data_IF_386076107275
#
_entry.id   IF_386076107275
#
_cell.length_a   1.000
_cell.length_b   1.000
_cell.length_c   1.000
_cell.angle_alpha   90.00
_cell.angle_beta   90.00
_cell.angle_gamma   90.00
#
_symmetry.space_group_name_H-M   'P 1'
#
loop_
_entity.id
_entity.type
_entity.pdbx_description
1 polymer ?
#
# COMPACT_ATOMS: atom_id res chain seq x y z
N UNK A 1 14.73 24.10 -8.75
CA UNK A 1 14.81 24.22 -7.11
C UNK A 1 16.06 23.60 -6.55
N UNK A 2 17.39 24.12 -6.20
CA UNK A 2 17.99 23.70 -5.39
C UNK A 2 17.65 23.32 -4.13
N UNK A 3 18.22 21.98 -3.60
CA UNK A 3 17.86 21.80 -2.47
C UNK A 3 18.86 22.51 -1.77
N UNK A 4 19.14 23.30 -0.57
CA UNK A 4 19.85 24.16 0.16
C UNK A 4 21.08 22.73 0.87
N UNK A 5 22.27 23.02 0.56
CA UNK A 5 23.25 22.15 1.07
C UNK A 5 23.50 22.04 2.42
N UNK A 6 22.67 22.72 3.60
CA UNK A 6 22.70 23.29 4.55
C UNK A 6 21.65 22.62 5.30
N UNK A 7 20.55 21.97 4.71
CA UNK A 7 19.45 20.99 6.03
C UNK A 7 20.11 19.78 6.27
N UNK A 8 20.93 19.18 5.95
CA UNK A 8 21.73 18.48 6.80
C UNK A 8 22.15 18.60 8.06
N UNK A 9 22.04 19.84 8.55
CA UNK A 9 22.54 20.46 9.97
C UNK A 9 20.82 20.73 10.81
N UNK A 10 20.32 20.80 10.00
CA UNK A 10 19.06 21.16 10.97
C UNK A 10 18.53 20.50 11.76
N UNK A 11 17.96 21.30 13.04
CA UNK A 11 17.65 20.29 14.16
C UNK A 11 16.43 19.94 13.89
N UNK A 12 15.98 18.40 13.79
CA UNK A 12 14.68 18.05 13.62
C UNK A 12 14.14 18.86 13.91
N UNK A 13 12.79 19.46 13.18
CA UNK A 13 12.18 20.09 13.42
C UNK A 13 10.42 19.89 13.62
N UNK A 14 10.08 18.81 14.72
CA UNK A 14 8.76 18.35 15.03
C UNK A 14 8.07 19.33 15.70
N UNK A 15 7.46 20.43 14.64
CA UNK A 15 6.10 21.26 14.63
C UNK A 15 4.80 20.61 15.02
N UNK A 16 4.93 19.70 15.68
CA UNK A 16 3.88 18.50 15.78
C UNK A 16 2.90 19.79 17.34
N UNK A 17 3.16 20.47 17.66
CA UNK A 17 2.68 20.96 18.86
C UNK A 17 2.60 19.65 20.41
N UNK A 18 3.72 18.99 20.02
CA UNK A 18 3.72 17.96 20.99
C UNK A 18 4.86 18.12 22.09
N UNK A 19 5.04 19.25 22.58
CA UNK A 19 6.13 19.71 23.97
C UNK A 19 7.12 19.19 23.59
N UNK A 20 7.52 18.52 24.81
CA UNK A 20 9.08 18.03 24.76
C UNK A 20 9.05 16.42 24.46
N UNK A 21 7.82 15.83 24.02
CA UNK A 21 7.25 14.74 23.68
C UNK A 21 8.34 14.00 22.53
N UNK A 22 8.89 12.88 22.98
CA UNK A 22 9.39 12.30 21.24
C UNK A 22 8.66 11.92 19.97
N UNK A 23 8.96 12.70 18.53
CA UNK A 23 8.10 12.66 17.70
C UNK A 23 7.45 10.76 17.48
N UNK A 24 6.72 10.88 16.92
CA UNK A 24 6.03 9.70 16.21
C UNK A 24 6.98 8.71 15.15
N UNK A 25 6.95 7.60 15.00
CA UNK A 25 7.86 6.70 14.00
C UNK A 25 6.85 7.17 12.78
N UNK A 26 6.07 8.10 12.54
CA UNK A 26 5.57 8.38 10.99
C UNK A 26 6.93 9.41 10.97
N UNK A 27 6.35 10.30 11.74
CA UNK A 27 7.32 12.10 12.16
C UNK A 27 9.02 11.71 11.18
N UNK A 28 9.24 10.89 12.10
CA UNK A 28 10.96 10.27 11.87
C UNK A 28 11.13 9.89 10.19
N UNK A 29 10.09 9.04 9.64
CA UNK A 29 10.50 8.21 8.44
C UNK A 29 9.94 9.98 7.41
N UNK A 30 9.21 10.29 7.69
CA UNK A 30 8.72 11.21 6.69
C UNK A 30 10.13 12.56 6.88
N UNK A 31 10.60 12.71 8.09
CA UNK A 31 11.76 13.37 8.12
C UNK A 31 13.19 13.05 7.19
N UNK A 32 12.98 11.95 7.28
CA UNK A 32 13.93 11.19 6.43
C UNK A 32 13.95 10.97 5.32
N UNK A 33 12.40 10.80 4.61
CA UNK A 33 12.57 10.63 3.47
C UNK A 33 12.66 12.25 2.57
N UNK A 34 12.15 13.45 3.17
CA UNK A 34 12.35 14.90 2.99
C UNK A 34 13.84 15.40 3.06
N UNK A 35 14.82 14.91 4.02
CA UNK A 35 15.84 15.31 4.34
C UNK A 35 16.92 14.09 4.27
N UNK A 36 17.71 13.44 3.91
CA UNK A 36 18.39 12.50 3.69
C UNK A 36 19.33 12.80 4.47
N UNK A 37 19.56 12.16 5.61
CA UNK A 37 20.61 12.53 6.57
C UNK A 37 21.75 11.42 6.78
N UNK A 38 23.15 11.37 6.70
CA UNK A 38 23.95 10.68 7.06
C UNK A 38 23.26 9.28 8.71
N UNK A 39 23.45 8.12 8.35
CA UNK A 39 22.97 7.04 9.48
C UNK A 39 24.18 7.92 10.73
N UNK A 40 25.36 8.48 10.87
CA UNK A 40 25.92 8.86 11.55
C UNK A 40 25.32 10.09 12.50
N UNK A 41 24.61 10.76 11.93
CA UNK A 41 24.09 12.01 12.23
C UNK A 41 22.68 11.79 12.42
N UNK A 42 21.93 10.53 12.63
CA UNK A 42 20.39 10.25 12.97
C UNK A 42 20.69 9.88 14.28
N UNK A 43 19.92 10.27 15.47
CA UNK A 43 19.57 9.89 16.50
C UNK A 43 18.95 7.99 16.90
N UNK A 44 19.50 7.19 17.73
CA UNK A 44 19.14 6.12 17.48
C UNK A 44 17.40 5.67 17.61
N UNK A 45 16.89 7.02 18.59
CA UNK A 45 14.81 6.91 18.40
C UNK A 45 14.30 7.25 17.28
N UNK A 46 15.25 8.17 16.52
CA UNK A 46 14.16 8.42 14.77
C UNK A 46 14.78 7.54 14.16
N UNK A 47 16.14 6.62 14.13
CA UNK A 47 16.09 5.47 13.49
C UNK A 47 15.32 3.95 13.61
N UNK A 48 15.44 4.14 15.08
CA UNK A 48 14.36 2.91 15.35
C UNK A 48 12.76 3.51 14.75
N UNK A 49 12.59 4.90 15.13
CA UNK A 49 11.25 5.73 14.72
C UNK A 49 11.12 5.24 13.08
N UNK A 50 12.11 5.71 12.40
CA UNK A 50 11.27 5.53 10.80
C UNK A 50 11.72 3.92 10.24
N UNK A 51 12.72 3.03 10.72
CA UNK A 51 12.47 1.56 10.75
C UNK A 51 11.21 0.79 11.01
N UNK A 52 10.79 1.04 12.53
CA UNK A 52 8.96 0.95 13.03
C UNK A 52 8.13 0.97 11.77
N UNK A 53 8.16 2.31 11.07
CA UNK A 53 7.38 2.91 10.49
C UNK A 53 7.27 1.68 8.70
N UNK A 54 8.66 1.82 8.54
CA UNK A 54 8.82 1.13 6.97
C UNK A 54 8.40 -0.11 7.46
N UNK A 55 8.18 -1.09 8.72
CA UNK A 55 7.95 -2.12 8.93
C UNK A 55 6.53 -2.59 8.52
N UNK A 56 5.61 -1.60 9.09
CA UNK A 56 4.20 -1.28 9.56
C UNK A 56 3.86 -1.33 8.05
N UNK A 57 4.54 -0.27 7.12
CA UNK A 57 3.83 0.20 5.88
C UNK A 57 4.22 -1.08 4.72
N UNK A 58 5.35 -2.01 4.78
CA UNK A 58 5.85 -3.26 4.24
C UNK A 58 4.36 -4.20 4.92
N UNK A 59 3.84 -4.40 6.30
CA UNK A 59 3.18 -5.05 6.57
C UNK A 59 2.14 -4.78 6.18
N UNK A 60 1.22 -3.26 5.81
CA UNK A 60 0.29 -2.60 5.53
C UNK A 60 0.13 -2.92 3.77
N UNK A 61 1.03 -2.95 3.31
CA UNK A 61 1.44 -3.17 1.34
C UNK A 61 1.04 -4.43 1.21
N UNK A 62 1.42 -5.59 2.41
CA UNK A 62 1.30 -7.23 1.86
C UNK A 62 -0.13 -7.57 2.34
N UNK A 63 -1.11 -6.86 3.08
CA UNK A 63 -2.04 -6.90 3.46
C UNK A 63 -2.88 -6.41 2.73
N UNK A 64 -2.82 -5.42 1.67
CA UNK A 64 -3.17 -5.00 0.25
C UNK A 64 -3.10 -5.55 -0.27
N UNK A 65 -2.15 -6.31 -1.17
CA UNK A 65 -1.89 -6.95 -1.80
C UNK A 65 -3.08 -8.28 -1.85
N UNK A 66 -2.90 -8.78 -0.47
CA UNK A 66 -3.65 -10.39 -0.59
C UNK A 66 -5.27 -9.68 -0.86
N UNK A 67 -5.40 -8.51 0.25
CA UNK A 67 -7.26 -8.33 -0.29
C UNK A 67 -7.29 -7.77 -1.53
N UNK A 68 -6.05 -7.76 -2.62
CA UNK A 68 -6.80 -7.53 -3.90
C UNK A 68 -6.35 -8.72 -4.49
N UNK A 69 -5.60 -9.82 -4.43
CA UNK A 69 -5.97 -11.17 -4.66
C UNK A 69 -7.25 -11.82 -4.25
N UNK A 70 -7.55 -11.68 -3.11
CA UNK A 70 -8.59 -12.18 -2.77
C UNK A 70 -10.17 -11.47 -3.50
N UNK A 71 -9.93 -10.21 -3.94
CA UNK A 71 -11.20 -9.54 -4.76
C UNK A 71 -11.22 -10.51 -6.30
N UNK A 72 -9.75 -10.07 -6.66
CA UNK A 72 -9.74 -10.85 -8.00
C UNK A 72 -10.12 -12.23 -8.33
N UNK A 73 -9.66 -13.36 -7.05
CA UNK A 73 -10.20 -14.58 -7.20
C UNK A 73 -11.59 -14.84 -6.63
N UNK A 74 -12.13 -13.76 -6.06
CA UNK A 74 -14.07 -13.63 -6.03
C UNK A 74 -14.41 -13.23 -7.06
N UNK A 75 -13.88 -11.71 -7.99
CA UNK A 75 -14.69 -11.62 -9.25
C UNK A 75 -14.23 -12.71 -10.06
N UNK A 76 -13.15 -13.57 -10.66
CA UNK A 76 -13.01 -14.64 -11.60
C UNK A 76 -14.16 -15.72 -11.42
N UNK A 77 -14.16 -15.82 -9.78
CA UNK A 77 -15.05 -16.99 -9.32
C UNK A 77 -16.82 -16.70 -10.04
N UNK A 78 -17.08 -15.78 -10.00
CA UNK A 78 -18.41 -15.17 -10.33
C UNK A 78 -18.50 -15.11 -11.61
N UNK A 79 -17.69 -14.71 -12.91
CA UNK A 79 -17.05 -14.88 -13.73
C UNK A 79 -17.70 -15.62 -14.69
N UNK A 80 -16.54 -16.75 -14.01
CA UNK A 80 -16.65 -18.13 -14.54
C UNK A 80 -18.49 -18.60 -14.18
N UNK A 81 -18.96 -18.54 -12.88
CA UNK A 81 -19.95 -19.12 -12.67
C UNK A 81 -21.24 -18.68 -14.02
N UNK A 82 -21.32 -16.78 -14.24
CA UNK A 82 -21.80 -16.41 -15.25
C UNK A 82 -21.49 -16.60 -16.58
N UNK A 83 -20.23 -17.17 -16.82
CA UNK A 83 -19.99 -17.85 -18.35
C UNK A 83 -20.43 -19.44 -18.26
N UNK A 84 -20.43 -20.59 -17.16
CA UNK A 84 -21.30 -21.37 -17.08
C UNK A 84 -22.56 -21.24 -17.24
N UNK A 85 -23.20 -20.46 -16.84
CA UNK A 85 -24.61 -20.26 -16.94
C UNK A 85 -25.26 -19.73 -18.25
N UNK A 86 -24.42 -18.87 -18.59
CA UNK A 86 -23.95 -18.58 -20.34
C UNK A 86 -24.45 -19.81 -21.30
N UNK A 87 -23.33 -20.52 -20.73
CA UNK A 87 -23.37 -21.46 -22.35
C UNK A 87 -24.22 -22.76 -21.88
N UNK A 88 -24.73 -22.65 -20.30
CA UNK A 88 -25.69 -23.21 -20.00
C UNK A 88 -27.08 -23.04 -20.54
N UNK A 89 -27.24 -21.79 -20.60
CA UNK A 89 -28.95 -21.20 -21.58
C UNK A 89 -28.57 -21.19 -23.12
N UNK A 90 -27.32 -21.09 -23.69
CA UNK A 90 -27.32 -21.31 -25.10
C UNK A 90 -27.36 -22.34 -25.86
N UNK A 91 -27.21 -23.58 -25.31
CA UNK A 91 -27.08 -25.24 -25.10
C UNK A 91 -28.79 -25.35 -25.86
N UNK A 92 -29.65 -24.57 -26.24
CA UNK A 92 -30.51 -25.00 -26.51
C UNK A 92 -30.51 -24.83 -28.48
N UNK A 93 -29.79 -25.82 -28.89
CA UNK A 93 -30.31 -25.46 -30.82
C UNK A 93 -31.70 -25.78 -31.03
N UNK A 94 -32.26 -25.14 -31.24
CA UNK A 94 -34.01 -25.01 -31.52
C UNK A 94 -33.55 -25.93 -33.22
N UNK A 95 -34.05 -27.56 -32.77
CA UNK A 95 -34.37 -28.08 -33.70
C UNK A 95 -35.27 -29.30 -33.68
N UNK A 96 -36.51 -27.94 -33.95
CA UNK A 96 -37.67 -28.15 -33.98
C UNK A 96 -38.07 -27.42 -35.74
N UNK A 97 -37.77 -28.38 -36.69
CA UNK A 97 -38.53 -28.36 -38.14
C UNK A 97 -39.42 -29.22 -38.33
N UNK A 98 -40.90 -28.70 -38.54
CA UNK A 98 -41.47 -30.50 -38.72
C UNK A 98 -41.93 -31.11 -40.36
N UNK A 99 -41.77 -32.10 -40.36
CA UNK A 99 -42.59 -33.00 -41.14
C UNK A 99 -43.26 -32.70 -42.02
N UNK A 100 -43.23 -32.39 -43.31
CA UNK A 100 -43.82 -32.11 -44.62
C UNK A 100 -43.50 -33.39 -45.50
#
# INVERSE_FOLDING_TARGET
>A
MLRSELDWMREPLFDDGHGPERPGPHACHVELGLYPRDPEFIPEWMAAGAAQWEKREAALARRRERDRARRAAKKAEKAAQQAQQADQSGAAPAEQAPPA
#
